data_IF_849201998690
#
_entry.id   IF_849201998690
#
_cell.length_a   1.000
_cell.length_b   1.000
_cell.length_c   1.000
_cell.angle_alpha   90.00
_cell.angle_beta   90.00
_cell.angle_gamma   90.00
#
_symmetry.space_group_name_H-M   'P 1'
#
loop_
_entity.id
_entity.type
_entity.pdbx_description
1 polymer ?
#
# COMPACT_ATOMS: atom_id res chain seq x y z
N UNK A 1 13.26 -26.72 -6.26
CA UNK A 1 12.83 -25.34 -5.42
C UNK A 1 13.04 -26.01 -3.94
N UNK A 2 14.06 -25.23 -3.15
CA UNK A 2 13.60 -25.67 -1.50
C UNK A 2 12.20 -25.08 -1.30
N UNK A 3 12.37 -25.97 0.41
CA UNK A 3 10.85 -25.73 0.67
C UNK A 3 11.10 -24.93 1.44
N UNK A 4 9.74 -23.30 1.87
CA UNK A 4 10.32 -22.19 3.02
C UNK A 4 10.67 -22.69 3.63
N UNK A 5 11.35 -21.83 4.69
CA UNK A 5 11.52 -22.34 5.70
C UNK A 5 11.25 -22.02 7.17
N UNK A 6 10.49 -21.41 6.72
CA UNK A 6 8.87 -21.22 7.58
C UNK A 6 8.30 -21.56 7.10
N UNK A 7 7.14 -22.42 8.13
CA UNK A 7 5.91 -23.21 7.59
C UNK A 7 4.38 -22.37 8.31
N UNK A 8 3.68 -21.97 7.86
CA UNK A 8 2.38 -21.52 8.95
C UNK A 8 1.51 -22.44 9.00
N UNK A 9 0.81 -22.66 10.21
CA UNK A 9 0.56 -23.94 10.73
C UNK A 9 -0.83 -23.28 10.72
N UNK A 10 -1.41 -22.09 11.27
CA UNK A 10 -2.23 -21.58 11.96
C UNK A 10 -2.01 -20.05 11.77
N UNK A 11 -3.33 -19.34 11.21
CA UNK A 11 -3.35 -17.85 11.43
C UNK A 11 -4.80 -17.00 12.06
N UNK A 12 -4.37 -16.29 13.31
CA UNK A 12 -5.79 -15.85 14.19
C UNK A 12 -5.56 -14.60 14.19
N UNK A 13 -6.79 -14.04 13.91
CA UNK A 13 -6.68 -12.49 13.85
C UNK A 13 -7.43 -12.15 15.01
N UNK A 14 -6.70 -11.46 15.48
CA UNK A 14 -6.36 -10.80 16.83
C UNK A 14 -6.87 -9.64 17.14
N UNK A 15 -6.99 -8.37 16.24
CA UNK A 15 -7.42 -7.50 16.18
C UNK A 15 -8.12 -6.38 14.67
N UNK A 16 -9.43 -6.22 14.53
CA UNK A 16 -9.88 -5.33 13.25
C UNK A 16 -9.50 -4.09 13.75
N UNK A 17 -8.75 -2.98 13.12
CA UNK A 17 -8.95 -1.30 12.93
C UNK A 17 -10.23 -1.14 12.19
N UNK A 18 -10.00 -0.02 11.60
CA UNK A 18 -10.81 0.64 10.39
C UNK A 18 -10.67 0.38 9.23
N UNK A 19 -9.07 0.47 9.52
CA UNK A 19 -8.16 0.18 7.73
C UNK A 19 -7.58 -1.17 8.23
N UNK A 20 -6.73 -1.73 9.30
CA UNK A 20 -5.66 -2.80 9.04
C UNK A 20 -6.83 -3.94 10.27
N UNK A 21 -5.97 -5.37 10.03
CA UNK A 21 -6.40 -6.04 10.26
C UNK A 21 -5.46 -7.12 11.23
N UNK A 22 -5.07 -7.02 12.30
CA UNK A 22 -3.95 -7.85 12.37
C UNK A 22 -4.16 -9.47 13.28
N UNK A 23 -3.15 -9.96 12.39
CA UNK A 23 -3.16 -11.64 12.90
C UNK A 23 -1.67 -11.47 13.56
N UNK A 24 -2.25 -13.12 14.05
CA UNK A 24 -1.38 -14.11 15.03
C UNK A 24 -1.20 -15.05 14.13
N UNK A 25 -0.02 -15.20 14.10
CA UNK A 25 0.47 -16.65 12.92
C UNK A 25 1.59 -17.56 14.26
N UNK A 26 0.78 -18.97 14.04
CA UNK A 26 1.90 -19.45 14.43
C UNK A 26 2.56 -20.86 13.84
N UNK A 27 3.71 -20.02 13.57
CA UNK A 27 4.48 -20.94 12.29
C UNK A 27 5.30 -21.56 13.36
N UNK A 28 6.25 -22.73 12.42
CA UNK A 28 7.37 -23.71 12.69
C UNK A 28 8.56 -23.27 11.89
N UNK A 29 9.77 -22.75 12.48
CA UNK A 29 10.77 -22.40 11.65
C UNK A 29 11.60 -22.88 12.62
N UNK A 30 12.97 -23.53 11.99
CA UNK A 30 13.88 -24.42 12.20
C UNK A 30 13.27 -25.66 13.68
N UNK A 31 12.65 -25.85 13.08
CA UNK A 31 11.86 -27.01 13.82
C UNK A 31 11.46 -26.64 15.38
N UNK A 32 10.89 -25.37 15.16
CA UNK A 32 10.44 -24.47 16.79
C UNK A 32 9.09 -24.06 16.14
N UNK A 33 8.50 -24.00 16.93
CA UNK A 33 7.07 -23.37 17.37
C UNK A 33 7.66 -21.93 17.55
N UNK A 34 6.42 -20.92 17.13
CA UNK A 34 6.80 -19.32 17.22
C UNK A 34 5.51 -18.84 16.95
N UNK A 35 5.37 -17.61 17.34
CA UNK A 35 4.26 -16.85 17.77
C UNK A 35 4.70 -15.45 16.40
N UNK A 36 4.62 -15.18 15.50
CA UNK A 36 4.31 -14.09 14.64
C UNK A 36 3.22 -12.95 14.58
N UNK A 37 3.15 -11.77 14.88
CA UNK A 37 2.56 -10.58 14.19
C UNK A 37 2.31 -10.24 12.21
N UNK A 38 1.21 -10.34 12.35
CA UNK A 38 1.13 -10.22 10.48
C UNK A 38 0.28 -9.06 10.59
N UNK A 39 0.54 -7.84 10.26
CA UNK A 39 -0.67 -6.92 9.01
C UNK A 39 -1.12 -6.88 8.10
N UNK A 40 -2.37 -7.43 8.03
CA UNK A 40 -3.11 -7.18 6.61
C UNK A 40 -3.53 -5.47 5.78
N UNK A 41 -2.89 -5.16 5.04
CA UNK A 41 -2.99 -4.01 4.42
C UNK A 41 -3.81 -4.19 2.94
N UNK A 42 -4.96 -3.56 2.21
CA UNK A 42 -4.83 -4.07 1.08
C UNK A 42 -4.34 -3.45 -0.11
N UNK A 43 -3.24 -2.75 0.44
CA UNK A 43 -2.29 -2.21 -0.84
C UNK A 43 -2.82 -1.02 -1.28
N UNK A 44 -1.94 -0.22 -1.75
CA UNK A 44 -1.64 1.45 -2.27
C UNK A 44 -1.29 1.87 -3.51
N UNK A 45 -1.43 2.51 -4.29
CA UNK A 45 -0.72 2.84 -4.83
C UNK A 45 -0.73 4.33 -5.13
N UNK A 46 0.59 5.09 -5.52
CA UNK A 46 0.92 6.12 -5.47
C UNK A 46 1.07 6.71 -7.10
N UNK A 47 1.41 7.70 -7.47
CA UNK A 47 1.64 8.42 -8.72
C UNK A 47 2.46 9.58 -8.85
N UNK A 48 3.71 9.49 -9.75
CA UNK A 48 4.63 10.45 -9.68
C UNK A 48 4.18 11.29 -11.00
N UNK A 49 3.55 12.75 -10.97
CA UNK A 49 2.52 13.39 -11.78
C UNK A 49 3.12 14.56 -12.18
N UNK A 50 3.73 14.17 -13.75
CA UNK A 50 5.49 15.56 -14.33
C UNK A 50 4.14 16.34 -14.84
N UNK A 51 4.19 17.57 -14.68
CA UNK A 51 3.53 18.72 -15.50
C UNK A 51 3.77 18.84 -16.92
N UNK A 52 3.41 19.73 -17.92
CA UNK A 52 3.81 19.94 -19.15
C UNK A 52 4.90 21.13 -18.88
N UNK A 53 5.50 21.43 -17.79
CA UNK A 53 6.38 22.96 -17.36
C UNK A 53 7.36 21.96 -16.77
N UNK A 54 7.47 20.94 -17.01
CA UNK A 54 8.70 19.68 -15.80
C UNK A 54 8.25 19.91 -14.55
N UNK A 55 7.38 20.17 -14.09
CA UNK A 55 7.31 20.32 -12.25
C UNK A 55 6.38 19.20 -12.01
N UNK A 56 6.75 18.73 -11.09
CA UNK A 56 6.18 17.92 -10.07
C UNK A 56 4.69 18.16 -8.58
N UNK A 57 3.86 17.67 -9.40
CA UNK A 57 2.90 17.84 -8.62
C UNK A 57 2.87 16.86 -7.66
N UNK A 58 2.33 17.87 -6.41
CA UNK A 58 2.31 17.36 -5.18
C UNK A 58 1.25 17.56 -3.93
N UNK A 59 1.22 16.81 -3.03
CA UNK A 59 0.20 17.35 -2.14
C UNK A 59 0.32 17.54 -0.67
N UNK A 60 -0.42 18.79 -0.28
CA UNK A 60 0.59 18.67 1.52
C UNK A 60 -0.90 18.17 2.41
N UNK A 61 -0.69 17.46 3.11
CA UNK A 61 -1.52 16.38 4.06
C UNK A 61 -1.29 16.81 5.44
N UNK A 62 -2.08 16.32 6.62
CA UNK A 62 -1.84 16.58 7.96
C UNK A 62 -1.58 14.94 8.09
N UNK A 63 -0.58 14.39 8.64
CA UNK A 63 -0.22 13.01 8.77
C UNK A 63 -0.54 12.81 10.28
N UNK A 64 -1.46 12.44 11.00
CA UNK A 64 -1.72 12.37 12.59
C UNK A 64 -0.49 11.18 12.94
N UNK A 65 -0.49 10.14 12.39
CA UNK A 65 0.95 9.53 12.85
C UNK A 65 2.00 10.59 13.09
N UNK A 66 2.21 11.43 13.13
CA UNK A 66 3.49 12.24 12.76
C UNK A 66 3.46 13.47 13.32
N UNK A 67 1.90 13.98 13.62
CA UNK A 67 1.44 15.03 14.21
C UNK A 67 2.35 16.41 13.45
N UNK A 68 2.25 16.57 12.02
CA UNK A 68 2.58 17.08 11.45
C UNK A 68 1.81 16.63 9.84
N UNK A 69 2.09 18.16 8.74
CA UNK A 69 1.44 18.14 7.64
C UNK A 69 3.10 17.53 6.86
N UNK A 70 2.55 17.16 5.64
CA UNK A 70 3.59 16.52 4.85
C UNK A 70 3.44 16.60 3.18
N UNK A 71 4.30 16.77 2.81
CA UNK A 71 4.23 17.49 1.35
C UNK A 71 4.78 15.85 0.63
N UNK A 72 4.05 15.09 -0.32
CA UNK A 72 3.85 14.21 -0.61
C UNK A 72 3.34 13.94 -1.97
N UNK A 73 3.98 12.88 -2.77
CA UNK A 73 2.92 12.80 -4.19
C UNK A 73 1.50 12.12 -3.50
N UNK A 74 0.61 12.48 -5.13
CA UNK A 74 -0.92 11.58 -4.51
C UNK A 74 -0.60 10.58 -4.74
N UNK A 75 -1.32 9.57 -3.43
CA UNK A 75 -1.59 8.12 -3.17
C UNK A 75 -2.67 7.86 -2.67
N UNK A 76 -3.39 6.34 -2.52
CA UNK A 76 -4.44 5.91 -1.85
C UNK A 76 -4.05 4.94 -1.77
N UNK A 77 -5.14 4.27 -0.54
CA UNK A 77 -5.48 2.87 -0.68
C UNK A 77 -6.43 1.95 -2.08
N UNK A 78 -6.28 1.31 -2.35
CA UNK A 78 -7.24 0.68 -2.62
C UNK A 78 -8.15 0.09 -2.37
N UNK A 79 -9.10 0.40 -3.31
CA UNK A 79 -11.01 0.01 -3.08
C UNK A 79 -11.37 -1.27 -2.81
N UNK A 80 -10.24 -1.93 -3.33
CA UNK A 80 -10.89 -3.66 -3.08
C UNK A 80 -9.34 -4.32 -3.38
N UNK A 81 -9.30 -5.79 -2.44
CA UNK A 81 -7.60 -5.86 -2.83
C UNK A 81 -7.12 -6.40 -4.36
N UNK A 82 -8.26 -7.00 -5.29
CA UNK A 82 -7.95 -6.73 -6.57
C UNK A 82 -8.23 -5.80 -7.71
N UNK A 83 -8.14 -4.49 -6.85
CA UNK A 83 -8.31 -3.70 -7.55
C UNK A 83 -7.12 -2.82 -8.56
N UNK A 84 -7.11 -2.95 -9.91
CA UNK A 84 -5.75 -3.08 -10.56
C UNK A 84 -4.94 -1.13 -9.97
N UNK A 85 -3.91 -1.87 -9.43
CA UNK A 85 -2.91 -0.58 -9.35
C UNK A 85 -3.41 0.80 -9.93
N UNK A 86 -3.00 0.54 -11.45
CA UNK A 86 -2.79 1.71 -12.49
C UNK A 86 -4.44 2.37 -12.37
N UNK A 87 -4.73 1.33 -11.88
CA UNK A 87 -6.64 2.13 -11.92
C UNK A 87 -6.84 2.92 -10.57
N UNK A 88 -6.34 2.57 -9.67
CA UNK A 88 -6.04 3.33 -8.24
C UNK A 88 -5.26 4.15 -8.58
N UNK A 89 -3.83 4.03 -9.35
CA UNK A 89 -3.38 5.45 -9.18
C UNK A 89 -3.52 6.39 -10.06
N UNK A 90 -4.49 5.72 -11.19
CA UNK A 90 -5.35 7.25 -12.22
C UNK A 90 -6.27 7.48 -11.53
N UNK A 91 -6.77 6.68 -10.78
CA UNK A 91 -8.45 7.79 -9.97
C UNK A 91 -7.78 8.50 -8.15
N UNK A 92 -6.56 8.17 -8.03
CA UNK A 92 -5.98 9.17 -6.59
C UNK A 92 -5.53 10.27 -7.09
N UNK A 93 -5.25 10.07 -8.69
CA UNK A 93 -4.59 11.51 -8.97
C UNK A 93 -5.40 12.48 -9.20
N UNK A 94 -6.90 12.34 -9.88
CA UNK A 94 -7.99 13.10 -9.63
C UNK A 94 -8.22 13.51 -8.79
N UNK A 95 -8.82 12.29 -7.58
CA UNK A 95 -9.27 12.72 -6.25
C UNK A 95 -8.94 13.84 -5.99
N UNK A 96 -7.12 13.58 -5.21
CA UNK A 96 -6.57 14.43 -4.58
C UNK A 96 -5.99 15.70 -5.42
N UNK A 97 -5.50 15.54 -6.67
CA UNK A 97 -5.24 16.84 -7.46
C UNK A 97 -6.40 17.88 -8.25
N UNK A 98 -7.27 17.08 -8.75
CA UNK A 98 -8.15 17.16 -10.05
C UNK A 98 -7.50 17.12 -11.03
N UNK A 99 -6.15 16.99 -11.36
CA UNK A 99 -5.75 16.46 -12.63
C UNK A 99 -6.00 15.47 -13.33
N UNK A 100 -5.54 15.27 -14.73
CA UNK A 100 -6.52 13.46 -15.04
C UNK A 100 -5.25 13.71 -16.31
N UNK A 101 -4.95 12.25 -16.25
CA UNK A 101 -4.24 12.35 -17.65
C UNK A 101 -4.93 11.11 -18.27
N UNK A 102 -4.60 10.28 -19.27
CA UNK A 102 -4.78 9.15 -20.06
C UNK A 102 -4.31 7.64 -19.07
N UNK A 103 -4.62 6.55 -19.03
CA UNK A 103 -4.26 5.62 -18.45
C UNK A 103 -2.44 5.20 -19.69
N UNK A 104 -2.85 5.60 -20.56
CA UNK A 104 -1.65 4.95 -21.41
C UNK A 104 -0.59 5.42 -21.55
N UNK A 105 -0.75 6.69 -21.09
CA UNK A 105 0.31 7.75 -20.75
C UNK A 105 1.47 7.68 -19.41
N UNK A 106 0.34 6.69 -18.69
CA UNK A 106 1.17 6.41 -17.37
C UNK A 106 2.34 5.32 -17.53
N UNK A 107 3.45 5.36 -16.90
CA UNK A 107 4.59 4.21 -17.00
C UNK A 107 4.21 3.45 -15.32
N UNK A 108 4.37 2.25 -15.51
CA UNK A 108 4.85 1.56 -14.09
C UNK A 108 6.12 2.07 -13.93
N UNK A 109 6.74 2.48 -12.39
CA UNK A 109 7.96 2.49 -12.32
C UNK A 109 8.28 1.58 -11.26
N UNK A 110 7.79 1.17 -9.59
CA UNK A 110 8.47 -0.06 -8.99
C UNK A 110 7.61 0.00 -7.86
N UNK A 111 7.44 -1.53 -7.63
CA UNK A 111 6.38 -2.08 -6.64
C UNK A 111 7.25 -2.23 -4.87
N UNK A 112 7.30 -1.72 -4.30
CA UNK A 112 7.41 -1.77 -2.62
C UNK A 112 6.75 -2.93 -1.67
N UNK A 113 7.12 -3.59 -1.35
CA UNK A 113 6.43 -4.64 -0.12
C UNK A 113 7.08 -3.93 1.40
#
# INVERSE_FOLDING_TARGET
MEQPPVKRLNRELKYQGTILKIYEDTVEANGHEAHWDFIHHNGAAAVVPVTKEGKLLMVCQYRNALDRYTLEIPAGALDFPEEPKLDCAHRELEEETGFKTDKEKMEYLISVN
#
